data_IF_360249665582
#
_entry.id   IF_360249665582
#
_cell.length_a   1.000
_cell.length_b   1.000
_cell.length_c   1.000
_cell.angle_alpha   90.00
_cell.angle_beta   90.00
_cell.angle_gamma   90.00
#
_symmetry.space_group_name_H-M   'P 1'
#
loop_
_entity.id
_entity.type
_entity.pdbx_description
1 polymer ?
#
# COMPACT_ATOMS: atom_id res chain seq x y z
N UNK A 1 -21.94 11.52 -11.32
CA UNK A 1 -20.98 10.01 -11.09
C UNK A 1 -19.68 10.54 -10.44
N UNK A 2 -19.18 9.60 -9.75
CA UNK A 2 -17.89 10.01 -8.84
C UNK A 2 -16.69 9.68 -9.92
N UNK A 3 -15.90 10.92 -9.60
CA UNK A 3 -14.75 10.71 -10.62
C UNK A 3 -13.35 10.33 -9.92
N UNK A 4 -12.58 10.08 -9.80
CA UNK A 4 -11.66 9.41 -9.40
C UNK A 4 -10.40 9.82 -10.22
N UNK A 5 -9.42 10.42 -9.55
CA UNK A 5 -8.11 11.13 -10.14
C UNK A 5 -6.86 10.00 -9.13
N UNK A 6 -6.17 9.31 -10.36
CA UNK A 6 -5.32 8.60 -9.38
C UNK A 6 -3.87 8.63 -9.57
N UNK A 7 -3.04 8.83 -9.08
CA UNK A 7 -1.52 9.56 -9.31
C UNK A 7 -0.28 8.23 -9.22
N UNK A 8 0.74 8.06 -9.51
CA UNK A 8 1.67 7.81 -9.26
C UNK A 8 3.10 8.24 -10.04
N UNK A 9 4.13 7.29 -9.95
CA UNK A 9 5.32 7.40 -10.63
C UNK A 9 6.04 5.68 -10.88
N UNK A 10 6.30 5.86 -12.42
CA UNK A 10 7.16 4.90 -12.89
C UNK A 10 8.77 4.90 -13.22
N UNK A 11 9.33 3.82 -13.25
CA UNK A 11 10.36 3.76 -13.85
C UNK A 11 10.49 1.60 -14.70
N UNK A 12 11.04 2.12 -15.29
CA UNK A 12 11.03 0.41 -16.27
C UNK A 12 10.53 -0.51 -15.60
N UNK A 13 8.89 -0.11 -16.33
CA UNK A 13 7.90 -1.23 -15.73
C UNK A 13 7.38 -1.65 -17.30
N UNK A 14 7.75 -1.55 -18.22
CA UNK A 14 7.16 -2.15 -19.32
C UNK A 14 6.78 -3.81 -19.19
N UNK A 15 7.10 -4.40 -18.28
CA UNK A 15 6.55 -5.56 -18.13
C UNK A 15 5.52 -5.78 -17.46
N UNK A 16 5.31 -4.90 -16.57
CA UNK A 16 3.55 -4.83 -15.68
C UNK A 16 2.54 -4.14 -16.09
N UNK A 17 3.09 -2.65 -16.41
CA UNK A 17 2.11 -1.94 -16.53
C UNK A 17 0.61 -1.71 -17.40
N UNK A 18 1.45 -2.19 -18.53
CA UNK A 18 -0.14 -2.76 -19.54
C UNK A 18 -0.85 -3.78 -18.56
N UNK A 19 -0.65 -4.52 -17.84
CA UNK A 19 -1.71 -5.61 -16.73
C UNK A 19 -2.02 -5.09 -16.11
N UNK A 20 -1.30 -3.74 -14.92
CA UNK A 20 -1.95 -2.98 -13.80
C UNK A 20 -2.95 -1.88 -14.62
N UNK A 21 -2.96 -1.53 -15.83
CA UNK A 21 -3.72 -0.70 -16.74
C UNK A 21 -5.32 -1.34 -17.31
N UNK A 22 -5.05 -2.57 -17.63
CA UNK A 22 -6.02 -2.88 -18.11
C UNK A 22 -7.05 -3.59 -16.90
N UNK A 23 -6.02 -4.46 -16.13
CA UNK A 23 -6.64 -5.34 -14.49
C UNK A 23 -7.59 -3.50 -13.81
N UNK A 24 -6.89 -2.47 -13.59
CA UNK A 24 -7.79 -1.41 -12.86
C UNK A 24 -8.65 -0.87 -13.95
N UNK A 25 -9.29 -0.65 -15.76
CA UNK A 25 -10.03 -0.56 -16.42
C UNK A 25 -10.78 -1.52 -16.27
N UNK A 26 -10.80 -2.71 -15.97
CA UNK A 26 -11.52 -3.98 -16.10
C UNK A 26 -12.30 -4.20 -14.60
N UNK A 27 -11.69 -3.67 -13.72
CA UNK A 27 -12.40 -4.09 -12.75
C UNK A 27 -12.97 -2.59 -11.77
N UNK A 28 -12.78 -1.59 -12.29
CA UNK A 28 -12.73 -0.13 -11.56
C UNK A 28 -14.66 0.04 -12.24
N UNK A 29 -15.38 0.96 -11.94
CA UNK A 29 -16.45 1.05 -12.46
C UNK A 29 -16.65 2.46 -12.36
N UNK A 30 -16.09 3.15 -11.64
CA UNK A 30 -15.79 4.64 -11.77
C UNK A 30 -15.28 5.15 -13.06
N UNK A 31 -15.86 6.50 -13.06
CA UNK A 31 -15.08 7.23 -14.11
C UNK A 31 -13.61 7.79 -13.23
N UNK A 32 -12.45 7.49 -14.02
CA UNK A 32 -11.24 7.85 -13.50
C UNK A 32 -10.31 8.10 -14.23
N UNK A 33 -9.10 9.15 -13.97
CA UNK A 33 -8.17 9.58 -14.73
C UNK A 33 -6.63 9.51 -14.29
N UNK A 34 -5.61 9.11 -14.93
CA UNK A 34 -4.93 8.85 -14.43
C UNK A 34 -3.39 9.63 -14.46
N UNK A 35 -2.95 10.33 -13.49
CA UNK A 35 -1.46 11.42 -13.78
C UNK A 35 -0.41 10.17 -13.25
N UNK A 36 0.89 10.32 -14.00
CA UNK A 36 2.01 9.52 -14.21
C UNK A 36 3.26 10.06 -14.67
N UNK A 37 4.50 10.35 -13.13
CA UNK A 37 5.45 10.90 -13.62
C UNK A 37 6.56 9.68 -13.74
N UNK A 38 6.68 9.83 -15.14
CA UNK A 38 7.61 8.44 -15.68
C UNK A 38 8.99 9.20 -15.41
N UNK A 39 10.17 8.46 -14.83
CA UNK A 39 11.28 8.48 -14.51
C UNK A 39 12.47 8.53 -15.38
N UNK A 40 11.89 9.24 -16.64
CA UNK A 40 12.63 9.03 -18.09
C UNK A 40 13.16 7.26 -18.03
N UNK A 41 12.14 6.23 -18.20
CA UNK A 41 12.44 5.02 -18.72
C UNK A 41 12.47 4.23 -19.78
N UNK A 42 13.33 4.05 -20.30
CA UNK A 42 14.10 3.25 -21.41
C UNK A 42 13.68 1.76 -22.24
N UNK A 43 12.56 1.35 -21.11
CA UNK A 43 12.03 -0.13 -21.71
C UNK A 43 11.08 -0.02 -22.70
N UNK A 44 10.21 0.96 -22.97
CA UNK A 44 9.05 0.92 -23.69
C UNK A 44 8.25 1.88 -22.37
N UNK A 45 8.06 1.67 -21.07
CA UNK A 45 6.84 2.12 -20.48
C UNK A 45 5.99 3.70 -20.94
N UNK A 46 7.34 4.34 -20.93
CA UNK A 46 6.13 6.15 -21.10
C UNK A 46 5.49 5.88 -22.88
N UNK A 47 5.61 4.86 -23.61
CA UNK A 47 5.15 4.98 -24.86
C UNK A 47 3.70 4.06 -24.63
N UNK A 48 4.46 2.72 -23.74
CA UNK A 48 2.64 2.63 -23.37
C UNK A 48 1.93 3.38 -22.56
N UNK A 49 2.12 3.63 -21.53
CA UNK A 49 1.29 4.96 -20.28
C UNK A 49 0.65 5.64 -21.89
N UNK A 50 1.38 6.23 -23.00
CA UNK A 50 0.95 7.46 -23.83
C UNK A 50 -0.38 6.76 -24.58
N UNK A 51 -0.71 5.13 -25.16
CA UNK A 51 -1.82 4.53 -25.76
C UNK A 51 -3.10 5.01 -24.89
N UNK A 52 -3.18 5.49 -23.85
CA UNK A 52 -4.03 5.57 -22.72
C UNK A 52 -4.64 6.76 -22.98
N UNK A 53 -5.80 7.40 -23.11
CA UNK A 53 -6.38 8.45 -23.44
C UNK A 53 -6.75 9.49 -22.09
N UNK A 54 -7.13 8.46 -20.99
CA UNK A 54 -7.89 8.56 -19.41
C UNK A 54 -5.93 8.98 -19.17
N UNK A 55 -5.13 8.78 -19.60
CA UNK A 55 -3.52 8.97 -18.80
C UNK A 55 -2.97 9.84 -19.10
N UNK A 56 -2.62 11.01 -18.35
CA UNK A 56 -1.51 12.14 -18.60
C UNK A 56 -0.47 11.82 -17.84
N UNK A 57 0.26 10.74 -19.02
CA UNK A 57 1.70 10.75 -18.96
C UNK A 57 2.77 12.13 -18.90
N UNK A 58 3.79 12.53 -18.28
CA UNK A 58 4.92 12.93 -18.30
C UNK A 58 6.05 12.57 -17.89
N UNK A 59 7.07 13.08 -18.54
CA UNK A 59 8.83 12.60 -18.00
C UNK A 59 9.37 13.75 -17.12
N UNK A 60 9.96 13.35 -16.29
CA UNK A 60 10.41 13.83 -15.35
C UNK A 60 11.61 13.20 -14.32
N UNK A 61 12.87 14.01 -14.31
CA UNK A 61 13.73 13.30 -13.67
C UNK A 61 13.38 12.90 -12.25
N UNK A 62 13.28 12.38 -11.38
CA UNK A 62 12.64 12.53 -9.84
C UNK A 62 13.87 10.98 -8.89
N UNK A 63 13.05 11.29 -7.39
CA UNK A 63 13.36 9.61 -6.78
C UNK A 63 11.91 9.42 -7.11
N UNK A 64 11.43 8.48 -6.29
CA UNK A 64 10.13 7.60 -6.31
C UNK A 64 8.95 8.97 -5.47
N UNK A 65 9.49 9.10 -4.46
CA UNK A 65 8.84 9.84 -3.08
C UNK A 65 8.60 11.67 -4.37
N UNK A 66 9.45 12.32 -5.22
CA UNK A 66 9.36 13.50 -5.72
C UNK A 66 8.46 13.12 -6.80
N UNK A 67 8.71 11.72 -7.67
CA UNK A 67 8.21 10.99 -9.11
C UNK A 67 6.26 11.42 -8.56
N UNK A 68 6.04 11.15 -7.56
CA UNK A 68 4.87 10.97 -7.03
C UNK A 68 4.05 12.49 -6.29
N UNK A 69 5.30 13.28 -6.12
CA UNK A 69 4.69 14.50 -6.19
C UNK A 69 4.32 15.12 -7.46
N UNK A 70 5.24 15.40 -8.12
CA UNK A 70 5.12 15.73 -9.55
C UNK A 70 3.61 15.07 -9.94
N UNK A 71 3.42 13.61 -10.05
CA UNK A 71 2.15 13.21 -10.48
C UNK A 71 1.04 13.90 -9.74
N UNK A 72 1.02 14.02 -8.17
CA UNK A 72 -0.59 14.38 -7.28
C UNK A 72 -0.31 16.14 -7.77
N UNK A 73 0.65 16.88 -8.02
CA UNK A 73 0.49 18.36 -8.88
C UNK A 73 0.00 18.27 -9.92
N UNK A 74 0.60 17.92 -10.61
CA UNK A 74 0.06 17.50 -12.30
C UNK A 74 -1.62 17.22 -11.72
N UNK A 75 -1.75 15.90 -11.00
CA UNK A 75 -3.51 15.65 -11.21
C UNK A 75 -4.57 16.80 -10.87
N UNK A 76 -4.17 17.84 -10.14
CA UNK A 76 -5.41 18.53 -9.46
C UNK A 76 -4.93 19.41 -10.31
N UNK A 77 -3.54 20.17 -10.47
CA UNK A 77 -4.10 21.30 -11.72
C UNK A 77 -4.81 20.58 -13.04
N UNK A 78 -4.42 19.73 -13.57
CA UNK A 78 -5.40 19.35 -15.08
C UNK A 78 -6.74 19.24 -15.02
N UNK A 79 -7.25 18.13 -13.56
CA UNK A 79 -8.14 17.45 -13.63
C UNK A 79 -8.74 17.97 -12.19
N UNK A 80 -9.38 19.19 -11.94
CA UNK A 80 -10.00 19.75 -11.10
C UNK A 80 -11.13 19.46 -10.75
N UNK A 81 -12.06 18.49 -11.20
CA UNK A 81 -13.23 18.36 -11.55
C UNK A 81 -13.14 16.64 -10.77
N UNK A 82 -12.08 15.92 -10.27
CA UNK A 82 -12.01 14.63 -9.43
C UNK A 82 -12.52 14.97 -8.05
N UNK A 83 -13.47 14.13 -7.76
CA UNK A 83 -14.26 13.94 -6.93
C UNK A 83 -13.16 13.24 -5.28
N UNK A 84 -12.24 12.40 -5.45
CA UNK A 84 -11.57 11.64 -5.04
C UNK A 84 -10.44 11.43 -5.31
N UNK A 85 -9.27 11.47 -4.91
CA UNK A 85 -7.66 11.08 -4.90
C UNK A 85 -6.95 9.55 -4.56
N UNK A 86 -6.52 8.50 -5.41
CA UNK A 86 -5.78 7.98 -4.39
C UNK A 86 -4.63 7.71 -5.31
N UNK A 87 -3.54 6.68 -4.51
CA UNK A 87 -1.64 6.34 -4.84
C UNK A 87 -2.02 5.25 -5.63
N UNK A 88 -1.44 4.91 -6.82
CA UNK A 88 -1.46 3.14 -6.89
C UNK A 88 0.01 2.90 -7.77
N UNK A 89 0.88 1.89 -7.43
CA UNK A 89 2.10 1.49 -7.81
C UNK A 89 1.64 0.49 -9.62
N UNK A 90 2.59 0.87 -10.64
CA UNK A 90 2.21 0.47 -11.99
C UNK A 90 3.25 -1.17 -11.70
N UNK A 91 2.78 -1.92 -11.03
CA UNK A 91 3.79 -3.38 -10.97
C UNK A 91 2.47 -3.96 -9.97
N UNK A 92 0.92 -3.44 -9.69
CA UNK A 92 0.14 -4.23 -8.74
C UNK A 92 -1.15 -4.82 -9.74
N UNK A 93 -2.01 -5.79 -9.01
CA UNK A 93 -3.35 -5.97 -9.39
C UNK A 93 -4.21 -5.44 -8.48
N UNK A 94 -5.78 -5.59 -9.10
CA UNK A 94 -6.25 -5.12 -7.94
C UNK A 94 -7.48 -6.17 -7.23
N UNK A 95 -7.83 -6.43 -6.08
CA UNK A 95 -9.06 -7.39 -5.88
C UNK A 95 -10.47 -6.96 -6.40
N UNK A 96 -11.23 -8.43 -6.75
CA UNK A 96 -12.42 -8.14 -7.22
C UNK A 96 -13.22 -7.39 -6.35
N UNK A 97 -13.38 -7.14 -5.38
CA UNK A 97 -13.84 -6.22 -3.81
C UNK A 97 -13.78 -5.13 -4.17
N UNK A 98 -12.71 -4.82 -5.15
CA UNK A 98 -12.22 -2.91 -5.60
C UNK A 98 -13.38 -1.65 -5.51
N UNK A 99 -14.65 -2.44 -5.68
CA UNK A 99 -15.88 -1.07 -6.25
C UNK A 99 -16.62 -0.84 -4.47
N UNK A 100 -16.13 -2.49 -3.88
CA UNK A 100 -17.11 -2.60 -3.41
C UNK A 100 -16.42 -1.27 -1.58
N UNK A 101 -15.27 -2.03 -1.76
CA UNK A 101 -14.42 -1.25 -0.70
C UNK A 101 -14.17 0.16 -1.18
N UNK A 102 -14.45 0.71 -2.54
CA UNK A 102 -14.03 2.17 -2.29
C UNK A 102 -15.72 2.55 -1.94
N UNK A 103 -16.92 2.43 -2.18
CA UNK A 103 -17.97 2.69 -2.21
C UNK A 103 -18.32 2.65 -0.87
N UNK A 104 -17.97 1.49 0.14
CA UNK A 104 -17.16 1.47 1.72
C UNK A 104 -16.89 2.90 2.42
N UNK A 105 -15.55 3.07 1.13
CA UNK A 105 -14.44 3.98 1.84
C UNK A 105 -15.55 5.46 1.42
N UNK A 106 -16.02 5.55 0.45
CA UNK A 106 -16.77 7.26 -0.05
C UNK A 106 -18.12 7.67 1.36
N UNK A 107 -18.69 6.49 1.73
CA UNK A 107 -19.62 6.61 2.12
C UNK A 107 -19.39 7.36 3.88
N UNK A 108 -18.24 6.22 4.69
CA UNK A 108 -17.67 6.66 5.96
C UNK A 108 -16.80 7.95 5.49
N UNK A 109 -16.28 8.55 4.63
CA UNK A 109 -15.15 9.34 4.34
C UNK A 109 -15.71 10.94 4.90
N UNK A 110 -14.84 11.51 5.87
CA UNK A 110 -15.11 12.52 6.43
C UNK A 110 -13.59 13.17 5.80
N UNK A 111 -14.12 15.01 5.51
CA UNK A 111 -12.76 16.31 5.18
C UNK A 111 -11.84 15.89 5.96
N UNK A 112 -10.71 16.29 5.37
CA UNK A 112 -8.99 15.90 5.99
C UNK A 112 -8.88 14.70 6.79
N UNK A 113 -9.71 13.77 6.32
CA UNK A 113 -9.23 12.01 6.24
C UNK A 113 -8.39 11.71 5.60
N UNK A 114 -7.78 10.43 5.84
CA UNK A 114 -6.95 9.99 4.15
C UNK A 114 -6.79 8.69 4.81
N UNK A 115 -7.22 7.91 4.07
CA UNK A 115 -7.17 5.80 4.20
C UNK A 115 -6.17 5.50 3.17
N UNK A 116 -5.40 4.39 4.10
CA UNK A 116 -4.96 4.05 3.20
C UNK A 116 -3.51 4.29 3.78
N UNK A 117 -2.32 3.65 3.02
CA UNK A 117 -1.17 4.18 2.58
C UNK A 117 -1.13 4.74 0.64
N UNK A 118 -2.27 4.32 0.23
CA UNK A 118 -3.04 4.84 -0.97
C UNK A 118 -3.28 6.04 -0.93
N UNK A 119 -3.61 6.64 0.65
CA UNK A 119 -3.92 8.17 0.48
C UNK A 119 -5.61 8.51 0.13
N UNK A 120 -6.10 7.30 0.16
CA UNK A 120 -7.46 7.98 -0.49
C UNK A 120 -8.45 9.03 0.19
N UNK A 121 -8.44 10.32 -0.28
CA UNK A 121 -9.29 11.43 0.29
C UNK A 121 -9.56 12.43 -0.87
N UNK A 122 -10.34 13.54 -0.39
CA UNK A 122 -11.18 13.77 -0.97
C UNK A 122 -10.41 15.21 -1.55
N UNK A 123 -10.12 15.91 -2.75
CA UNK A 123 -9.57 16.57 -3.99
C UNK A 123 -9.36 17.88 -2.90
N UNK A 124 -10.64 18.05 -1.94
CA UNK A 124 -9.96 19.54 -1.19
C UNK A 124 -9.03 18.76 -0.30
N UNK A 125 -9.06 17.70 0.25
CA UNK A 125 -8.58 17.55 1.71
C UNK A 125 -7.23 17.65 0.74
N UNK A 126 -7.04 17.11 -0.11
CA UNK A 126 -5.60 17.03 -1.11
C UNK A 126 -4.65 18.30 -1.56
N UNK A 127 -5.70 19.38 -1.95
CA UNK A 127 -5.56 20.90 -1.96
C UNK A 127 -5.21 21.33 -0.67
N UNK A 128 -5.33 21.16 0.37
CA UNK A 128 -4.80 21.42 2.05
C UNK A 128 -3.89 20.79 2.55
N UNK A 129 -3.75 19.23 2.20
CA UNK A 129 -2.22 18.77 2.11
C UNK A 129 -1.39 19.51 1.60
N UNK A 130 -1.70 19.51 0.37
CA UNK A 130 -0.60 19.92 -0.83
C UNK A 130 0.28 21.68 0.05
N UNK A 131 -0.83 22.22 0.36
CA UNK A 131 -0.28 23.35 1.49
C UNK A 131 0.70 23.02 2.54
N UNK A 132 0.88 22.16 3.41
CA UNK A 132 1.52 21.94 4.54
C UNK A 132 2.57 20.75 4.25
N UNK A 133 2.42 19.12 3.44
CA UNK A 133 2.83 18.58 2.96
C UNK A 133 3.52 18.19 1.94
N UNK A 134 4.31 17.68 1.41
CA UNK A 134 4.72 17.41 0.14
C UNK A 134 5.24 15.91 0.69
N UNK A 135 5.80 15.03 -0.85
CA UNK A 135 6.27 13.66 -0.89
C UNK A 135 7.84 13.87 -0.64
N UNK A 136 8.58 13.50 -0.29
CA UNK A 136 10.33 13.77 -0.02
C UNK A 136 10.41 12.95 -0.88
N UNK A 137 11.82 14.15 -1.49
CA UNK A 137 12.61 13.92 -2.31
C UNK A 137 13.66 12.05 -1.93
N UNK A 138 13.09 10.95 -1.98
CA UNK A 138 13.54 9.72 -1.47
C UNK A 138 13.16 8.47 -2.29
N UNK A 139 13.51 7.43 -2.35
CA UNK A 139 13.48 6.69 -3.10
C UNK A 139 12.96 5.02 -1.87
N UNK A 140 13.16 4.98 -0.90
CA UNK A 140 13.30 4.29 0.08
C UNK A 140 12.08 4.80 1.19
N UNK A 141 11.33 3.99 1.77
CA UNK A 141 10.38 4.66 3.55
C UNK A 141 9.49 6.17 3.11
N UNK A 142 9.57 6.80 1.60
CA UNK A 142 8.95 8.07 0.98
C UNK A 142 7.00 7.61 1.52
N UNK A 143 6.56 6.30 1.96
CA UNK A 143 5.36 6.38 1.55
C UNK A 143 5.25 6.50 3.32
N UNK A 144 5.89 6.24 3.99
CA UNK A 144 5.61 6.22 5.23
C UNK A 144 6.62 7.29 5.87
N UNK A 145 6.91 8.50 5.93
CA UNK A 145 7.43 9.54 5.64
C UNK A 145 6.35 10.68 5.10
N UNK A 146 5.18 10.17 4.50
CA UNK A 146 4.68 11.50 3.85
C UNK A 146 3.45 10.82 5.42
N UNK A 147 2.72 9.88 5.22
CA UNK A 147 1.77 9.16 6.09
C UNK A 147 2.07 9.99 7.46
N UNK A 148 3.47 10.02 8.15
CA UNK A 148 4.01 10.50 9.71
C UNK A 148 3.92 12.23 9.49
N UNK A 149 4.28 12.78 8.21
CA UNK A 149 3.76 14.60 8.32
C UNK A 149 2.42 14.86 7.75
N UNK A 150 1.83 14.09 7.28
CA UNK A 150 0.01 13.94 7.22
C UNK A 150 -0.53 14.20 8.67
N UNK A 151 0.21 13.48 9.91
CA UNK A 151 -0.41 13.57 10.79
C UNK A 151 0.11 14.46 11.71
N UNK A 152 1.40 14.60 11.52
CA UNK A 152 2.17 15.75 12.03
C UNK A 152 1.28 17.06 11.92
N UNK A 153 0.67 17.32 10.74
CA UNK A 153 0.13 18.82 10.27
C UNK A 153 -1.40 18.57 9.98
N UNK A 154 -1.67 17.64 11.17
CA UNK A 154 -2.81 17.59 12.04
C UNK A 154 -4.26 16.83 11.13
N UNK A 155 -4.09 16.53 9.78
CA UNK A 155 -4.75 15.80 9.11
C UNK A 155 -4.73 14.16 9.67
N UNK A 156 -5.67 13.14 9.83
CA UNK A 156 -6.35 12.35 10.22
C UNK A 156 -6.24 10.92 8.80
N UNK A 157 -5.10 10.11 9.85
CA UNK A 157 -5.07 8.60 8.98
C UNK A 157 -5.58 7.51 9.67
N UNK A 158 -6.36 6.82 8.26
CA UNK A 158 -6.98 5.49 9.30
C UNK A 158 -6.14 4.68 7.85
N UNK A 159 -6.06 3.09 8.41
CA UNK A 159 -5.28 2.36 7.96
C UNK A 159 -6.47 0.94 7.24
N UNK A 160 -6.60 0.93 5.90
CA UNK A 160 -7.82 -0.07 5.71
C UNK A 160 -6.95 -1.76 6.26
N UNK A 161 -7.70 -2.23 7.01
CA UNK A 161 -7.83 -3.88 7.03
C UNK A 161 -7.26 -4.99 6.00
N UNK A 162 -7.70 -3.86 5.23
CA UNK A 162 -7.26 -5.12 3.53
C UNK A 162 -6.31 -4.35 2.44
N UNK A 163 -5.72 -5.38 1.74
CA UNK A 163 -5.19 -4.19 0.73
C UNK A 163 -6.07 -3.64 -0.19
N UNK A 164 -5.77 -2.90 -1.12
CA UNK A 164 -5.84 -1.98 -2.38
C UNK A 164 -6.24 -2.70 -3.16
N UNK A 165 -4.72 -3.03 -3.45
CA UNK A 165 -3.79 -3.58 -4.26
C UNK A 165 -2.97 -4.92 -4.30
N UNK A 166 -2.68 -5.75 -4.80
CA UNK A 166 -1.50 -6.95 -4.53
C UNK A 166 -0.50 -6.76 -5.73
N UNK A 167 0.97 -6.74 -5.18
CA UNK A 167 2.35 -6.84 -6.33
C UNK A 167 2.22 -7.89 -7.12
N UNK A 168 2.42 -7.62 -8.37
CA UNK A 168 2.31 -8.91 -9.36
C UNK A 168 3.50 -9.69 -9.48
N UNK A 169 3.54 -10.77 -9.57
CA UNK A 169 4.83 -11.59 -9.65
C UNK A 169 5.92 -11.16 -10.88
N UNK A 170 6.80 -10.84 -10.56
CA UNK A 170 8.02 -10.44 -11.13
C UNK A 170 9.20 -11.62 -11.02
N UNK A 171 9.38 -12.85 -11.74
CA UNK A 171 10.44 -13.54 -12.02
C UNK A 171 11.78 -12.28 -12.20
N UNK A 172 12.45 -12.53 -11.40
CA UNK A 172 13.54 -12.33 -11.64
C UNK A 172 13.95 -10.74 -11.09
N UNK A 173 12.49 -9.92 -10.52
CA UNK A 173 12.63 -8.35 -9.53
C UNK A 173 13.99 -8.38 -8.98
N UNK A 174 14.70 -8.99 -8.53
CA UNK A 174 15.86 -8.65 -7.61
C UNK A 174 17.00 -8.56 -8.56
N UNK A 175 17.19 -9.51 -9.52
CA UNK A 175 18.09 -9.01 -10.69
C UNK A 175 17.88 -7.26 -11.39
N UNK A 176 16.69 -7.47 -11.52
CA UNK A 176 16.73 -5.68 -11.89
C UNK A 176 17.27 -4.50 -11.11
N UNK A 177 17.61 -4.61 -9.55
CA UNK A 177 18.05 -4.16 -8.58
C UNK A 177 19.72 -4.40 -8.19
N UNK A 178 20.09 -5.34 -8.39
CA UNK A 178 21.67 -5.73 -8.51
C UNK A 178 21.84 -6.98 -9.73
N UNK A 179 22.96 -6.99 -10.31
CA UNK A 179 23.32 -8.30 -10.87
C UNK A 179 25.00 -8.15 -10.69
N UNK A 180 25.30 -9.66 -11.10
CA UNK A 180 26.60 -10.56 -10.39
C UNK A 180 26.47 -10.51 -9.27
N UNK A 181 28.07 -10.55 -8.50
CA UNK A 181 28.21 -10.79 -6.91
C UNK A 181 27.10 -9.92 -5.85
N UNK A 182 26.70 -8.31 -6.63
CA UNK A 182 25.88 -7.89 -5.89
C UNK A 182 24.28 -8.41 -5.97
N UNK A 183 24.00 -9.11 -6.74
CA UNK A 183 22.57 -10.11 -6.63
C UNK A 183 22.47 -10.76 -6.19
N UNK A 184 23.62 -12.02 -5.82
CA UNK A 184 23.99 -12.87 -4.97
C UNK A 184 23.94 -12.37 -3.70
N UNK A 185 24.96 -11.07 -3.31
CA UNK A 185 24.38 -10.30 -1.93
C UNK A 185 23.43 -9.82 -1.92
N UNK A 186 22.92 -9.75 -2.85
CA UNK A 186 21.32 -8.97 -2.81
C UNK A 186 20.02 -10.28 -2.03
N UNK A 187 20.46 -11.32 -2.62
CA UNK A 187 19.33 -12.69 -2.31
C UNK A 187 19.84 -12.91 -1.17
N UNK A 188 21.03 -13.11 -0.99
CA UNK A 188 21.77 -13.48 1.23
C UNK A 188 21.08 -12.13 1.43
N UNK A 189 20.73 -10.75 1.35
CA UNK A 189 20.69 -9.57 1.71
C UNK A 189 19.28 -10.27 1.92
N UNK A 190 18.51 -10.34 1.46
CA UNK A 190 16.73 -11.00 1.36
C UNK A 190 16.80 -12.06 2.26
N UNK A 191 17.51 -13.00 2.18
CA UNK A 191 17.53 -14.10 3.50
C UNK A 191 18.05 -13.86 4.78
N UNK A 192 18.54 -13.28 5.01
CA UNK A 192 19.45 -12.02 5.94
C UNK A 192 18.57 -10.75 6.78
N UNK A 193 17.66 -9.90 6.21
CA UNK A 193 18.03 -9.10 5.80
C UNK A 193 18.64 -7.36 5.88
N UNK A 194 18.23 -8.06 7.58
CA UNK A 194 18.22 -6.63 8.29
C UNK A 194 19.38 -6.11 9.65
N UNK A 195 20.63 -6.63 9.33
CA UNK A 195 21.94 -6.13 10.94
C UNK A 195 22.69 -5.05 10.20
N UNK A 196 23.13 -5.69 9.69
CA UNK A 196 24.61 -5.05 9.22
C UNK A 196 24.40 -3.34 8.17
N UNK A 197 23.71 -3.63 7.36
CA UNK A 197 23.23 -2.42 6.12
C UNK A 197 22.62 -1.80 7.25
N UNK A 198 21.23 -1.94 8.06
CA UNK A 198 20.24 -1.19 8.78
C UNK A 198 21.19 -0.37 9.76
N UNK A 199 22.29 -0.72 10.58
CA UNK A 199 23.42 -0.27 10.93
C UNK A 199 23.88 0.39 10.29
N UNK A 200 24.45 0.61 9.35
CA UNK A 200 25.15 1.33 8.34
C UNK A 200 24.46 2.80 8.19
N UNK A 201 23.16 2.34 7.83
CA UNK A 201 22.13 3.35 6.96
C UNK A 201 21.75 4.13 7.93
N UNK A 202 21.11 3.36 9.33
CA UNK A 202 20.70 4.33 10.35
C UNK A 202 22.24 5.34 11.21
N UNK A 203 23.04 5.36 10.42
CA UNK A 203 24.11 6.22 11.28
C UNK A 203 24.59 7.50 10.07
N UNK A 204 23.58 7.59 8.75
CA UNK A 204 24.20 8.21 8.20
C UNK A 204 23.12 9.59 7.65
N UNK A 205 21.95 9.84 7.71
CA UNK A 205 21.05 10.40 7.95
C UNK A 205 19.95 10.52 9.20
N UNK A 206 20.61 11.20 9.94
CA UNK A 206 19.37 11.18 11.33
C UNK A 206 18.10 11.50 10.42
N UNK A 207 17.02 10.65 10.69
CA UNK A 207 15.84 11.33 11.84
C UNK A 207 15.95 12.44 11.94
N UNK A 208 16.48 13.87 11.50
CA UNK A 208 15.77 15.05 11.60
C UNK A 208 14.74 15.06 11.40
N UNK A 209 13.56 15.49 12.58
CA UNK A 209 13.17 15.14 13.86
C UNK A 209 12.32 14.43 14.80
N UNK A 210 11.85 12.85 14.14
CA UNK A 210 11.58 11.95 14.83
C UNK A 210 12.12 10.97 15.15
N UNK A 211 12.51 10.75 16.93
CA UNK A 211 13.41 9.79 17.18
C UNK A 211 12.63 8.63 17.41
N UNK A 212 11.10 8.41 16.64
CA UNK A 212 10.79 6.96 16.91
C UNK A 212 9.42 7.37 15.82
N UNK A 213 9.46 7.24 14.58
CA UNK A 213 8.25 7.32 13.78
C UNK A 213 7.42 6.16 13.76
N UNK A 214 7.79 4.99 14.22
CA UNK A 214 6.75 4.09 14.06
C UNK A 214 5.99 3.95 15.23
N UNK A 215 6.45 4.57 16.55
CA UNK A 215 5.88 5.02 18.09
C UNK A 215 4.51 6.25 17.69
N UNK A 216 5.29 7.11 16.90
CA UNK A 216 4.32 8.08 16.58
C UNK A 216 3.07 7.68 15.35
N UNK A 217 2.99 7.04 14.06
CA UNK A 217 2.21 6.19 13.49
C UNK A 217 1.42 5.23 14.47
N UNK A 218 2.10 4.63 15.65
CA UNK A 218 0.74 4.12 16.59
C UNK A 218 0.18 5.28 17.23
N UNK A 219 1.04 6.00 18.25
CA UNK A 219 0.49 7.15 19.37
C UNK A 219 -0.63 7.76 17.98
N UNK A 220 -1.02 8.03 16.90
CA UNK A 220 -1.55 9.05 16.04
C UNK A 220 -2.02 8.65 15.13
N UNK A 221 -2.07 7.32 14.90
CA UNK A 221 -2.76 6.70 13.79
C UNK A 221 -4.47 6.86 14.66
N UNK A 222 -5.58 7.32 13.70
CA UNK A 222 -7.10 7.26 14.60
C UNK A 222 -7.72 6.05 14.65
N UNK A 223 -7.51 5.63 13.49
CA UNK A 223 -7.97 3.85 13.76
C UNK A 223 -7.80 2.83 12.21
N UNK A 224 -7.90 1.74 12.66
CA UNK A 224 -7.89 0.64 11.50
C UNK A 224 -9.31 0.45 11.41
N UNK A 225 -9.54 0.80 9.87
CA UNK A 225 -10.92 0.31 9.26
C UNK A 225 -11.22 -1.01 8.27
N UNK A 226 -12.13 -1.62 9.18
CA UNK A 226 -12.46 -3.55 9.01
C UNK A 226 -13.44 -3.53 7.82
N UNK A 227 -14.03 -4.79 7.60
CA UNK A 227 -14.79 -4.55 6.29
C UNK A 227 -16.05 -4.72 6.37
N UNK A 228 -16.64 -5.27 8.37
CA UNK A 228 -17.42 -4.80 8.85
C UNK A 228 -18.75 -3.22 8.31
N UNK A 229 -17.49 -2.10 8.97
CA UNK A 229 -17.09 -0.70 8.54
C UNK A 229 -17.12 -0.40 7.61
N UNK A 230 -17.28 -0.78 6.31
CA UNK A 230 -16.66 -1.03 5.12
C UNK A 230 -18.27 -1.72 3.84
N UNK A 231 -18.74 -1.99 4.56
CA UNK A 231 -19.86 -2.56 4.38
C UNK A 231 -19.25 -3.84 3.02
N UNK A 232 -18.67 -4.52 3.60
CA UNK A 232 -17.92 -5.44 2.76
C UNK A 232 -18.27 -6.50 3.61
N UNK A 233 -18.27 -7.86 2.74
CA UNK A 233 -18.41 -9.49 3.23
C UNK A 233 -17.52 -9.18 4.24
N UNK A 234 -18.26 -9.90 5.90
CA UNK A 234 -17.68 -9.90 6.91
C UNK A 234 -16.74 -11.32 6.70
N UNK A 235 -17.10 -11.77 5.29
CA UNK A 235 -16.27 -13.40 5.36
C UNK A 235 -15.23 -12.91 4.29
N UNK A 236 -14.89 -12.01 4.42
CA UNK A 236 -13.77 -11.32 3.30
C UNK A 236 -12.19 -11.55 3.89
N UNK A 237 -11.46 -12.33 3.25
CA UNK A 237 -10.10 -12.57 3.64
C UNK A 237 -9.19 -11.02 4.32
N UNK A 238 -8.38 -10.91 5.55
CA UNK A 238 -7.46 -10.13 6.10
C UNK A 238 -6.37 -10.28 5.98
N UNK A 239 -5.50 -9.72 5.45
CA UNK A 239 -3.99 -9.73 5.36
C UNK A 239 -3.48 -8.80 6.52
N UNK A 240 -3.26 -9.09 7.52
CA UNK A 240 -2.81 -8.02 9.11
C UNK A 240 -1.46 -8.11 8.83
N UNK A 241 -1.16 -7.59 9.06
CA UNK A 241 0.60 -7.37 9.43
C UNK A 241 0.98 -6.56 10.19
N UNK A 242 0.23 -6.60 11.57
CA UNK A 242 0.77 -5.66 12.79
C UNK A 242 2.06 -5.70 13.61
N UNK A 243 2.95 -4.67 12.72
CA UNK A 243 4.38 -4.12 12.95
C UNK A 243 4.37 -3.92 14.59
N UNK A 244 3.58 -3.39 15.59
CA UNK A 244 3.54 -2.89 16.76
C UNK A 244 2.51 -3.74 17.37
N UNK A 245 2.70 -4.90 18.14
CA UNK A 245 1.60 -5.10 19.09
C UNK A 245 0.45 -4.84 19.77
N UNK A 246 0.35 -3.00 19.86
CA UNK A 246 -0.85 -2.17 20.15
C UNK A 246 -1.77 -2.34 18.68
N UNK A 247 -1.34 -2.14 17.19
CA UNK A 247 -2.48 -2.62 16.39
C UNK A 247 -2.96 -3.81 16.41
N UNK A 248 -2.40 -5.44 16.83
CA UNK A 248 -2.59 -6.24 16.65
C UNK A 248 -3.63 -6.21 18.00
N UNK A 249 -3.79 -5.88 19.38
CA UNK A 249 -4.87 -5.17 20.22
C UNK A 249 -5.94 -4.48 19.71
N UNK A 250 -6.06 -3.45 19.03
CA UNK A 250 -6.70 -2.57 18.82
C UNK A 250 -8.07 -3.24 17.61
N UNK A 251 -6.97 -3.94 16.85
CA UNK A 251 -7.92 -4.69 15.43
C UNK A 251 -8.78 -6.00 16.28
N UNK A 252 -7.82 -6.45 17.25
CA UNK A 252 -8.62 -7.67 17.54
C UNK A 252 -9.85 -7.35 18.87
N UNK A 253 -9.58 -5.82 19.24
CA UNK A 253 -10.90 -5.03 20.24
C UNK A 253 -11.89 -4.99 19.49
N UNK A 254 -11.73 -4.62 17.86
CA UNK A 254 -12.67 -4.27 16.82
C UNK A 254 -13.65 -5.31 16.40
N UNK A 255 -12.32 -6.28 16.00
CA UNK A 255 -13.04 -7.52 15.71
C UNK A 255 -13.89 -8.26 16.59
N UNK A 256 -13.84 -7.86 17.90
CA UNK A 256 -14.94 -8.57 18.64
C UNK A 256 -16.01 -8.27 18.50
N UNK A 257 -16.18 -6.41 17.92
CA UNK A 257 -17.47 -6.40 17.98
C UNK A 257 -18.63 -6.81 16.76
N UNK A 258 -17.88 -7.86 15.53
CA UNK A 258 -18.85 -8.53 14.65
C UNK A 258 -18.42 -9.74 14.25
N UNK A 259 -17.77 -10.31 15.59
CA UNK A 259 -16.83 -11.69 15.56
C UNK A 259 -16.93 -12.13 16.56
N UNK A 260 -17.29 -13.68 16.84
CA UNK A 260 -16.69 -14.37 18.05
C UNK A 260 -15.91 -15.08 18.10
N UNK A 261 -15.22 -15.42 16.98
CA UNK A 261 -13.65 -15.75 16.82
C UNK A 261 -13.12 -15.57 15.10
N UNK A 262 -11.90 -15.56 15.18
CA UNK A 262 -10.71 -15.52 14.34
C UNK A 262 -9.79 -16.16 13.90
N UNK A 263 -9.56 -16.93 13.13
CA UNK A 263 -8.81 -17.78 12.62
C UNK A 263 -7.03 -16.77 12.47
N UNK A 264 -6.31 -16.73 12.95
CA UNK A 264 -4.81 -16.65 13.08
C UNK A 264 -3.86 -17.01 12.34
N UNK A 265 -3.01 -17.28 11.71
CA UNK A 265 -1.70 -17.64 10.85
C UNK A 265 -0.67 -17.02 11.26
N UNK A 266 0.28 -17.41 11.90
CA UNK A 266 1.54 -16.84 12.38
C UNK A 266 2.53 -17.43 11.48
N UNK A 267 3.36 -16.27 11.35
CA UNK A 267 4.40 -16.11 10.08
C UNK A 267 6.02 -15.33 10.99
N UNK A 268 6.83 -16.18 11.52
CA UNK A 268 7.77 -16.47 11.93
C UNK A 268 8.30 -15.86 10.52
N UNK A 269 9.35 -14.61 10.71
CA UNK A 269 10.68 -14.50 9.91
C UNK A 269 11.58 -14.76 11.03
N UNK A 270 13.11 -14.84 10.52
CA UNK A 270 14.25 -15.70 11.28
C UNK A 270 14.59 -14.46 12.25
N UNK A 271 14.86 -12.79 11.93
CA UNK A 271 15.13 -11.70 12.92
C UNK A 271 14.59 -11.00 12.93
N UNK A 272 13.14 -10.78 13.10
CA UNK A 272 12.05 -9.40 13.70
C UNK A 272 10.80 -10.06 13.82
N UNK A 273 10.21 -9.25 14.70
CA UNK A 273 8.82 -8.99 15.09
C UNK A 273 7.96 -10.23 14.50
N UNK A 274 7.55 -10.96 15.13
CA UNK A 274 6.24 -12.04 14.75
C UNK A 274 5.34 -11.18 13.74
N UNK A 275 4.75 -11.67 12.48
CA UNK A 275 3.60 -11.72 11.71
C UNK A 275 2.85 -12.42 11.99
N UNK A 276 1.26 -11.68 12.01
CA UNK A 276 0.37 -12.26 12.73
C UNK A 276 -0.57 -12.06 11.55
N UNK A 277 -0.68 -13.19 10.28
CA UNK A 277 -2.27 -13.04 9.36
C UNK A 277 -3.34 -13.51 10.19
N UNK A 278 -4.21 -12.64 10.33
CA UNK A 278 -5.11 -12.98 11.02
C UNK A 278 -6.16 -12.87 9.47
N UNK A 279 -6.34 -14.17 9.45
CA UNK A 279 -7.74 -14.82 8.46
C UNK A 279 -9.18 -15.51 8.64
N UNK A 280 -10.43 -14.38 8.14
CA UNK A 280 -10.96 -14.43 8.34
C UNK A 280 -11.95 -15.43 7.88
N UNK A 281 -11.99 -17.01 7.52
CA UNK A 281 -12.71 -17.91 6.97
C UNK A 281 -12.78 -19.27 7.30
N UNK A 282 -13.68 -20.13 7.28
CA UNK A 282 -13.25 -21.51 6.92
C UNK A 282 -12.00 -21.97 6.84
N UNK A 283 -11.76 -22.85 7.45
CA UNK A 283 -10.16 -23.54 7.16
C UNK A 283 -9.79 -23.70 5.62
N UNK A 284 -10.67 -24.24 4.79
CA UNK A 284 -10.61 -25.11 3.64
C UNK A 284 -9.86 -23.16 2.72
N UNK A 285 -10.74 -22.16 3.23
CA UNK A 285 -10.84 -21.07 2.51
C UNK A 285 -9.17 -20.38 2.85
N UNK A 286 -9.20 -20.41 3.82
CA UNK A 286 -7.88 -20.15 4.52
C UNK A 286 -6.07 -20.80 3.76
N UNK A 287 -6.81 -21.86 3.72
CA UNK A 287 -5.81 -22.87 2.64
C UNK A 287 -5.53 -22.25 1.68
N UNK A 288 -6.33 -22.22 0.93
CA UNK A 288 -6.70 -21.69 -0.50
C UNK A 288 -6.32 -20.12 -0.90
N UNK A 289 -6.27 -19.26 -0.30
CA UNK A 289 -5.59 -17.98 0.03
C UNK A 289 -4.81 -17.75 0.55
N UNK A 290 -4.40 -18.40 1.31
CA UNK A 290 -3.13 -18.08 2.33
C UNK A 290 -1.94 -18.95 1.14
N UNK A 291 -2.24 -19.47 0.04
CA UNK A 291 -1.00 -20.46 -0.85
C UNK A 291 -1.07 -19.77 -1.39
N UNK A 292 -1.50 -18.87 -2.10
CA UNK A 292 -1.33 -17.88 -2.93
C UNK A 292 -0.39 -16.58 -2.85
N UNK A 293 -0.80 -16.38 -1.05
CA UNK A 293 0.16 -15.39 -0.50
C UNK A 293 1.76 -16.03 0.29
N UNK A 294 1.62 -17.25 0.19
CA UNK A 294 2.68 -17.81 1.15
C UNK A 294 3.76 -18.53 -0.01
N UNK A 295 3.03 -19.03 -1.51
CA UNK A 295 4.00 -18.58 -2.70
C UNK A 295 4.36 -17.67 -3.32
N UNK A 296 3.85 -16.46 -2.87
CA UNK A 296 4.45 -14.96 -3.22
C UNK A 296 5.42 -14.90 -2.07
N UNK A 297 5.73 -15.45 -1.14
CA UNK A 297 6.42 -15.11 -0.17
C UNK A 297 7.24 -16.53 0.29
N UNK A 298 7.42 -17.11 -1.32
CA UNK A 298 8.39 -18.52 -1.04
C UNK A 298 8.10 -19.76 0.04
N UNK A 299 7.04 -19.65 0.87
CA UNK A 299 6.78 -20.52 2.01
C UNK A 299 5.60 -21.48 1.83
N UNK A 300 6.05 -22.34 2.38
CA UNK A 300 4.50 -23.64 2.55
C UNK A 300 3.51 -23.22 3.59
N UNK A 301 2.49 -23.65 3.42
CA UNK A 301 1.16 -23.81 4.33
C UNK A 301 1.55 -24.74 5.60
N UNK A 302 1.59 -24.31 6.53
CA UNK A 302 1.93 -25.18 7.73
C UNK A 302 0.32 -25.20 8.71
N UNK A 303 -0.40 -26.19 8.85
CA UNK A 303 -1.80 -25.99 9.63
C UNK A 303 -1.16 -25.87 11.12
N UNK A 304 -0.18 -26.32 11.72
CA UNK A 304 0.31 -26.56 13.04
C UNK A 304 0.43 -25.08 12.90
N UNK A 305 0.29 -23.55 12.53
CA UNK A 305 0.55 -22.11 12.45
C UNK A 305 -0.77 -21.53 12.87
N UNK A 306 -1.64 -21.99 12.59
CA UNK A 306 -3.28 -21.80 12.60
C UNK A 306 -3.90 -21.90 14.38
N UNK A 307 -4.12 -20.76 14.78
CA UNK A 307 -4.44 -20.32 16.21
C UNK A 307 -6.08 -19.87 16.16
N UNK A 308 -6.92 -20.68 16.41
CA UNK A 308 -8.54 -19.94 16.72
C UNK A 308 -7.93 -19.40 17.80
N UNK A 309 -8.73 -17.93 17.66
CA UNK A 309 -8.98 -16.96 18.68
C UNK A 309 -9.71 -16.48 18.94
N UNK A 310 -10.96 -16.98 20.08
CA UNK A 310 -11.80 -16.51 20.47
C UNK A 310 -12.11 -15.14 20.99
N UNK A 311 -12.71 -14.02 20.77
CA UNK A 311 -13.10 -12.86 20.50
C UNK A 311 -14.34 -12.51 21.73
N UNK A 312 -15.25 -13.31 21.89
CA UNK A 312 -15.41 -12.74 23.17
C UNK A 312 -15.72 -13.53 24.70
#
# INVERSE_FOLDING_TARGET
>A
MVKLGIYGTVYNSADTIRTTIEDLKKKLKYDFVISVCDNFSKDGTFEILKEYDFIDAFQRKSTRGLGRQYALENLIKNHPDVDYIFYIDFDVIFPDYLNELIDGIIKIYKENEIIGFGGFASLSTYKKILIKVRWRDMNVTEDFMYSVDIIHKGFNLYFLGLPISFNQERPKRERKYAKGLKYINRLFKIYFKDYALHKLLATWIKFNSIRDSERILHTHLKDILIPPELYLDKNLLFLIIPYHPGYLKKMIKKLSLYYDYVYIYIIKRKNKVKYYLIIYYDYKTIEKYLMNFLRYVNKTFDPNKVIKINLK
#
